data_IF_834746664347
#
_entry.id   IF_834746664347
#
_cell.length_a   1.000
_cell.length_b   1.000
_cell.length_c   1.000
_cell.angle_alpha   90.00
_cell.angle_beta   90.00
_cell.angle_gamma   90.00
#
_symmetry.space_group_name_H-M   'P 1'
#
loop_
_entity.id
_entity.type
_entity.pdbx_description
1 polymer ?
#
# COMPACT_ATOMS: atom_id res chain seq x y z
N UNK A 1 27.99 18.17 30.91
CA UNK A 1 28.05 16.68 30.51
C UNK A 1 26.35 16.63 30.07
N UNK A 2 25.37 17.49 29.94
CA UNK A 2 24.37 17.20 29.35
C UNK A 2 24.02 17.42 27.70
N UNK A 3 24.43 18.12 26.59
CA UNK A 3 24.71 17.80 25.44
C UNK A 3 25.08 17.08 24.58
N UNK A 4 25.78 16.01 24.94
CA UNK A 4 26.64 14.96 23.74
C UNK A 4 25.64 13.84 23.67
N UNK A 5 24.43 13.56 24.84
CA UNK A 5 23.53 12.12 24.72
C UNK A 5 22.05 12.66 23.74
N UNK A 6 22.24 14.02 23.40
CA UNK A 6 21.39 14.01 22.63
C UNK A 6 21.46 13.68 20.86
N UNK A 7 22.74 13.81 20.99
CA UNK A 7 23.49 12.76 19.16
C UNK A 7 23.53 11.83 19.01
N UNK A 8 23.43 10.95 20.17
CA UNK A 8 23.45 9.18 19.91
C UNK A 8 22.05 8.99 19.42
N UNK A 9 22.18 7.80 18.38
CA UNK A 9 21.27 7.35 17.77
C UNK A 9 20.31 6.72 18.22
N UNK A 10 20.43 6.44 19.28
CA UNK A 10 19.65 5.57 20.51
C UNK A 10 18.81 6.67 21.23
N UNK A 11 18.64 7.72 21.22
CA UNK A 11 18.17 8.55 22.15
C UNK A 11 17.03 9.27 21.22
N UNK A 12 17.58 9.31 19.80
CA UNK A 12 16.46 9.62 18.56
C UNK A 12 15.57 8.50 18.43
N UNK A 13 16.35 7.14 18.78
CA UNK A 13 14.97 5.92 18.64
C UNK A 13 13.96 6.03 19.58
N UNK A 14 14.82 6.63 21.06
CA UNK A 14 13.62 5.75 21.89
C UNK A 14 12.68 7.38 21.86
N UNK A 15 12.65 8.93 21.56
CA UNK A 15 11.80 9.50 21.19
C UNK A 15 10.74 9.26 19.83
N UNK A 16 11.37 8.77 18.59
CA UNK A 16 10.52 8.02 17.43
C UNK A 16 9.60 7.07 17.92
N UNK A 17 10.01 6.17 18.80
CA UNK A 17 8.62 4.74 19.30
C UNK A 17 8.18 5.56 21.10
N UNK A 18 8.98 6.90 21.43
CA UNK A 18 7.39 7.19 22.26
C UNK A 18 6.24 7.87 21.70
N UNK A 19 6.88 8.56 20.55
CA UNK A 19 5.74 9.50 19.33
C UNK A 19 4.92 8.32 19.03
N UNK A 20 5.21 7.10 18.46
CA UNK A 20 4.42 5.80 17.84
C UNK A 20 3.32 5.42 19.09
N UNK A 21 4.02 5.21 20.23
CA UNK A 21 3.30 4.88 21.76
C UNK A 21 2.34 6.00 22.00
N UNK A 22 2.29 7.33 21.60
CA UNK A 22 1.73 8.34 22.04
C UNK A 22 0.48 8.98 21.07
N UNK A 23 0.70 8.45 19.65
CA UNK A 23 0.42 8.75 18.53
C UNK A 23 -0.62 7.68 17.85
N UNK A 24 -0.63 6.20 18.59
CA UNK A 24 -1.00 5.05 18.52
C UNK A 24 -0.62 4.54 17.16
N UNK A 25 0.37 4.93 16.06
CA UNK A 25 0.56 5.08 14.51
C UNK A 25 2.13 5.02 14.53
N UNK A 26 2.07 4.40 13.15
CA UNK A 26 3.51 3.78 12.67
C UNK A 26 4.28 4.75 11.51
N UNK A 27 3.23 6.01 11.30
CA UNK A 27 3.70 6.94 10.07
C UNK A 27 5.20 7.92 10.80
N UNK A 28 4.98 8.02 12.36
CA UNK A 28 6.61 8.81 12.64
C UNK A 28 7.86 7.88 12.61
N UNK A 29 7.22 6.96 12.14
CA UNK A 29 8.72 6.15 11.68
C UNK A 29 8.99 4.94 10.61
N UNK A 30 8.12 5.74 9.91
CA UNK A 30 7.91 4.52 8.34
C UNK A 30 8.88 4.92 7.41
N UNK A 31 9.15 5.72 7.38
CA UNK A 31 10.49 6.29 6.71
C UNK A 31 11.74 5.42 7.61
N UNK A 32 11.58 4.68 8.40
CA UNK A 32 13.06 4.46 8.82
C UNK A 32 12.28 2.68 9.30
N UNK A 33 13.13 1.59 8.21
CA UNK A 33 12.73 0.15 8.32
C UNK A 33 13.00 -0.39 9.58
N UNK A 34 14.30 -0.04 10.40
CA UNK A 34 14.59 -0.52 11.73
C UNK A 34 13.51 -0.31 12.65
N UNK A 35 13.04 1.25 12.53
CA UNK A 35 12.09 1.53 13.31
C UNK A 35 11.12 0.85 13.58
N UNK A 36 10.56 0.30 12.20
CA UNK A 36 9.53 0.10 11.95
C UNK A 36 9.39 -1.34 12.85
N UNK A 37 10.47 -2.26 11.96
CA UNK A 37 11.03 -3.61 12.66
C UNK A 37 10.82 -3.22 14.13
N UNK A 38 11.32 -2.72 15.20
CA UNK A 38 11.55 -2.30 16.30
C UNK A 38 9.18 -2.07 16.47
N UNK A 39 8.98 -1.22 16.29
CA UNK A 39 8.02 -0.73 16.53
C UNK A 39 6.65 -2.10 16.77
N UNK A 40 6.89 -2.72 15.28
CA UNK A 40 5.57 -3.76 15.26
C UNK A 40 5.97 -5.06 16.06
N UNK A 41 7.34 -5.24 16.87
CA UNK A 41 7.35 -6.34 17.91
C UNK A 41 7.19 -5.43 19.31
N UNK A 42 6.35 -4.34 19.38
CA UNK A 42 5.72 -3.49 20.89
C UNK A 42 3.79 -3.97 20.71
N UNK A 43 3.38 -3.62 19.14
CA UNK A 43 2.57 -3.53 19.27
C UNK A 43 1.56 -4.64 19.97
N UNK A 44 0.31 -4.02 20.61
CA UNK A 44 -0.39 -4.85 21.62
C UNK A 44 -1.61 -5.39 20.44
N UNK A 45 -1.16 -7.05 20.66
CA UNK A 45 -1.94 -8.20 19.61
C UNK A 45 -3.41 -7.41 19.31
N UNK A 46 -4.45 -6.68 20.29
CA UNK A 46 -5.78 -6.45 19.84
C UNK A 46 -5.87 -5.16 19.16
N UNK A 47 -4.60 -4.40 19.06
CA UNK A 47 -4.66 -3.31 18.19
C UNK A 47 -4.17 -3.32 16.63
N UNK A 48 -3.55 -4.63 16.50
CA UNK A 48 -2.79 -4.63 15.28
C UNK A 48 -3.73 -3.60 14.06
N UNK A 49 -4.97 -4.09 13.85
CA UNK A 49 -5.78 -4.08 13.27
C UNK A 49 -5.93 -1.99 12.66
N UNK A 50 -5.72 -1.55 14.09
CA UNK A 50 -5.51 -0.17 13.81
C UNK A 50 -4.62 0.61 13.86
N UNK A 51 -3.60 -0.04 13.96
CA UNK A 51 -2.06 0.38 13.24
C UNK A 51 -1.76 0.51 11.94
N UNK A 52 -2.49 -0.32 11.56
CA UNK A 52 -2.84 -0.89 9.98
C UNK A 52 -3.68 0.69 9.04
N UNK A 53 -4.26 1.57 9.95
CA UNK A 53 -5.26 2.93 9.15
C UNK A 53 -4.06 3.97 9.89
N UNK A 54 -4.29 4.72 8.94
CA UNK A 54 -3.64 6.68 9.93
C UNK A 54 -5.01 6.92 9.81
N UNK A 55 -5.41 7.48 11.04
CA UNK A 55 -6.48 7.90 11.74
C UNK A 55 -6.22 9.89 11.13
N UNK A 56 -7.07 10.18 10.11
CA UNK A 56 -6.23 11.48 10.07
C UNK A 56 -7.88 12.08 9.90
N UNK A 57 -8.06 13.06 10.84
CA UNK A 57 -9.25 14.13 11.01
C UNK A 57 -9.48 14.59 9.73
N UNK A 58 -8.63 14.96 9.08
CA UNK A 58 -9.06 15.79 7.37
C UNK A 58 -9.04 15.22 6.73
N UNK A 59 -8.36 13.54 6.54
CA UNK A 59 -8.27 12.93 4.92
C UNK A 59 -9.22 11.45 5.58
N UNK A 60 -10.28 10.76 5.06
CA UNK A 60 -11.09 9.34 5.25
C UNK A 60 -9.76 8.90 5.70
N UNK A 61 -9.72 7.84 6.70
CA UNK A 61 -8.74 7.32 7.10
C UNK A 61 -8.03 5.93 6.11
N UNK A 62 -6.56 6.48 6.38
CA UNK A 62 -6.08 5.64 4.91
C UNK A 62 -5.32 4.75 5.51
N UNK A 63 -4.91 3.90 4.26
CA UNK A 63 -3.93 2.84 5.20
C UNK A 63 -2.96 3.01 5.30
N UNK A 64 -1.98 2.14 6.24
CA UNK A 64 -0.56 2.57 6.70
C UNK A 64 0.35 2.27 5.31
N UNK A 65 0.22 1.17 4.64
CA UNK A 65 0.88 1.34 3.36
C UNK A 65 0.73 2.50 2.22
N UNK A 66 -0.13 3.64 2.28
CA UNK A 66 -0.06 4.25 1.45
C UNK A 66 1.13 5.38 1.95
N UNK A 67 1.11 5.86 2.46
CA UNK A 67 2.00 6.20 4.04
C UNK A 67 3.52 5.52 3.51
N UNK A 68 3.52 4.08 3.33
CA UNK A 68 4.81 3.27 3.19
C UNK A 68 5.46 3.33 2.02
N UNK A 69 4.37 3.93 0.71
CA UNK A 69 4.68 3.56 -0.67
C UNK A 69 5.90 4.14 -0.94
N UNK A 70 6.62 5.09 -0.24
CA UNK A 70 8.11 6.00 -0.70
C UNK A 70 9.25 5.05 -0.37
N UNK A 71 8.65 4.01 0.62
CA UNK A 71 9.68 3.32 1.50
C UNK A 71 9.36 1.63 1.66
N UNK A 72 9.89 1.14 0.08
CA UNK A 72 9.68 -0.23 0.04
C UNK A 72 10.19 -0.87 1.05
N UNK A 73 11.24 -0.87 1.63
CA UNK A 73 11.83 -1.72 2.57
C UNK A 73 10.89 -1.74 3.93
N UNK A 74 10.45 -0.98 4.20
CA UNK A 74 9.20 -0.55 5.44
C UNK A 74 8.39 -1.00 5.07
N UNK A 75 7.85 -1.12 3.88
CA UNK A 75 6.26 -1.45 2.86
C UNK A 75 7.01 -3.14 3.42
N UNK A 76 7.72 -4.04 2.96
CA UNK A 76 8.17 -5.01 3.16
C UNK A 76 7.65 -5.94 4.19
N UNK A 77 8.08 -4.83 5.35
CA UNK A 77 8.39 -5.28 6.42
C UNK A 77 6.78 -5.17 7.21
N UNK A 78 5.95 -4.30 6.69
CA UNK A 78 4.67 -4.03 7.11
C UNK A 78 3.85 -5.10 6.59
N UNK A 79 4.21 -5.18 5.09
CA UNK A 79 3.31 -6.73 4.55
C UNK A 79 3.52 -8.19 4.95
N UNK A 80 4.68 -8.09 5.47
CA UNK A 80 5.04 -9.34 6.43
C UNK A 80 4.47 -9.71 7.48
N UNK A 81 4.23 -8.94 8.24
CA UNK A 81 3.77 -8.27 9.87
C UNK A 81 2.24 -8.76 8.97
N UNK A 82 2.00 -7.82 8.29
CA UNK A 82 0.20 -7.88 8.06
C UNK A 82 -0.14 -9.71 7.73
N UNK A 83 0.52 -10.13 6.81
CA UNK A 83 0.58 -11.58 6.53
C UNK A 83 0.71 -12.59 7.21
N UNK A 84 1.19 -12.41 8.56
CA UNK A 84 1.18 -13.21 9.78
C UNK A 84 -0.06 -12.55 10.63
N UNK A 85 -0.25 -11.50 10.28
CA UNK A 85 -1.26 -10.95 12.12
C UNK A 85 -2.52 -11.06 11.59
N UNK A 86 -3.10 -10.90 10.55
CA UNK A 86 -4.23 -10.49 9.54
C UNK A 86 -4.49 -11.05 8.61
N UNK A 87 -5.58 -11.59 8.70
CA UNK A 87 -6.23 -12.77 7.63
C UNK A 87 -6.24 -11.74 6.15
N UNK A 88 -6.41 -12.73 5.02
CA UNK A 88 -6.02 -11.81 3.83
C UNK A 88 -7.44 -11.07 3.36
N UNK A 89 -8.61 -11.41 3.96
CA UNK A 89 -9.82 -10.02 3.68
C UNK A 89 -9.17 -8.52 4.08
N UNK A 90 -8.84 -8.91 5.26
CA UNK A 90 -8.45 -7.35 5.87
C UNK A 90 -7.18 -7.31 5.50
N UNK A 91 -6.26 -7.95 4.39
CA UNK A 91 -5.41 -7.62 3.90
C UNK A 91 -5.79 -7.00 2.38
N UNK A 92 -7.11 -7.45 1.71
CA UNK A 92 -7.36 -7.05 0.92
C UNK A 92 -8.23 -5.54 1.05
N UNK A 93 -8.51 -5.37 2.08
CA UNK A 93 -9.52 -3.96 2.28
C UNK A 93 -8.57 -2.69 2.23
N UNK A 94 -7.56 -3.00 2.73
CA UNK A 94 -5.81 -2.06 2.35
C UNK A 94 -5.53 -1.27 0.45
N UNK A 95 -6.55 -2.29 0.15
CA UNK A 95 -6.20 -1.93 -1.52
C UNK A 95 -7.23 -1.07 -2.28
N UNK A 96 -8.59 -0.90 -1.34
CA UNK A 96 -10.04 -0.54 -1.70
C UNK A 96 -10.20 0.74 -0.90
N UNK A 97 -9.22 1.62 -0.67
CA UNK A 97 -9.87 2.55 -0.34
C UNK A 97 -10.83 3.84 -0.25
N UNK A 98 -11.61 3.94 0.74
CA UNK A 98 -13.16 4.56 0.53
C UNK A 98 -13.73 5.79 -0.19
N UNK A 99 -12.59 6.06 -1.05
CA UNK A 99 -13.78 6.77 -2.45
C UNK A 99 -12.60 7.30 -4.03
N UNK A 100 -11.28 7.50 -3.82
CA UNK A 100 -10.45 8.08 -5.23
C UNK A 100 -9.06 7.86 -5.81
N UNK A 101 -8.48 6.99 -5.05
CA UNK A 101 -7.65 6.08 -5.85
C UNK A 101 -6.98 4.99 -4.94
N UNK A 102 -7.81 3.47 -6.24
CA UNK A 102 -6.81 2.13 -5.64
C UNK A 102 -5.44 2.50 -5.12
N UNK A 103 -4.79 1.40 -4.54
CA UNK A 103 -3.47 1.34 -3.59
C UNK A 103 -2.77 1.23 -4.80
N UNK A 104 -2.84 0.59 -5.78
CA UNK A 104 -2.11 0.26 -6.62
C UNK A 104 -1.96 1.25 -7.50
N UNK A 105 -2.93 2.09 -7.80
CA UNK A 105 -3.06 3.51 -8.64
C UNK A 105 -1.72 4.69 -8.26
N UNK A 106 -1.78 4.50 -7.39
CA UNK A 106 -0.77 5.60 -6.40
C UNK A 106 0.57 4.83 -6.32
N UNK A 107 0.95 3.67 -6.40
CA UNK A 107 1.37 2.61 -5.73
C UNK A 107 2.39 2.64 -7.31
N UNK A 108 1.72 2.79 -8.71
CA UNK A 108 2.95 3.13 -9.62
C UNK A 108 3.40 4.31 -9.74
N UNK A 109 3.80 5.31 -8.93
CA UNK A 109 5.06 6.11 -8.95
C UNK A 109 5.67 5.69 -7.94
N UNK A 110 5.91 4.36 -7.64
CA UNK A 110 6.61 3.78 -6.38
C UNK A 110 7.14 2.32 -7.43
N UNK A 111 8.00 2.17 -7.94
CA UNK A 111 8.00 0.76 -8.56
C UNK A 111 8.48 -0.54 -7.85
N UNK A 112 9.22 -0.27 -6.88
CA UNK A 112 9.55 -1.67 -6.05
C UNK A 112 8.63 -1.99 -4.91
N UNK A 113 7.83 -0.55 -4.42
CA UNK A 113 6.24 -0.92 -3.59
C UNK A 113 5.39 -1.11 -4.66
N UNK A 114 5.27 -0.64 -5.45
CA UNK A 114 4.13 -1.70 -6.65
C UNK A 114 4.13 -3.55 -7.01
N UNK A 115 5.67 -3.61 -6.94
CA UNK A 115 5.67 -5.04 -7.00
C UNK A 115 5.65 -6.06 -5.91
N UNK A 116 6.05 -5.40 -5.17
CA UNK A 116 5.98 -5.62 -3.51
C UNK A 116 4.11 -5.97 -3.29
N UNK A 117 3.48 -5.29 -3.53
CA UNK A 117 2.06 -4.89 -3.57
C UNK A 117 1.46 -5.94 -4.65
N UNK A 118 2.07 -5.91 -5.68
CA UNK A 118 1.48 -7.11 -6.95
C UNK A 118 1.48 -8.73 -6.12
N UNK A 119 2.76 -8.70 -5.58
CA UNK A 119 3.24 -9.76 -4.91
C UNK A 119 2.79 -10.50 -3.90
N UNK A 120 1.84 -9.49 -3.19
CA UNK A 120 0.79 -9.80 -1.97
C UNK A 120 -0.59 -10.47 -2.63
N UNK A 121 -0.89 -9.85 -3.93
CA UNK A 121 -2.01 -9.99 -4.76
C UNK A 121 -2.01 -11.42 -5.03
N UNK A 122 -0.97 -12.44 -5.37
CA UNK A 122 -0.82 -13.67 -5.80
C UNK A 122 -1.35 -14.87 -4.39
N UNK A 123 -1.70 -14.00 -3.23
CA UNK A 123 -2.56 -14.96 -2.25
C UNK A 123 -4.12 -14.33 -2.47
N UNK A 124 -4.54 -13.82 -3.50
CA UNK A 124 -5.87 -13.57 -3.61
C UNK A 124 -6.47 -14.04 -4.33
N UNK A 125 -7.99 -14.17 -4.65
CA UNK A 125 -8.78 -15.19 -5.18
C UNK A 125 -8.79 -14.34 -6.60
N UNK A 126 -8.99 -15.15 -8.06
CA UNK A 126 -8.91 -14.20 -9.24
C UNK A 126 -9.89 -13.41 -9.15
N UNK A 127 -11.39 -13.47 -8.63
CA UNK A 127 -12.37 -12.16 -8.42
C UNK A 127 -12.47 -10.89 -7.55
N UNK A 128 -11.13 -11.58 -6.44
CA UNK A 128 -10.54 -10.25 -5.78
C UNK A 128 -9.46 -9.74 -6.50
N UNK A 129 -8.89 -10.47 -7.12
CA UNK A 129 -7.43 -9.65 -8.17
C UNK A 129 -8.65 -8.85 -9.20
N UNK A 130 -9.58 -9.46 -10.03
CA UNK A 130 -10.50 -8.59 -11.12
C UNK A 130 -10.60 -7.60 -10.34
N UNK A 131 -11.39 -7.84 -9.45
CA UNK A 131 -12.38 -6.28 -8.79
C UNK A 131 -11.03 -5.55 -8.78
N UNK A 132 -9.99 -5.55 -7.96
CA UNK A 132 -8.96 -4.48 -8.15
C UNK A 132 -8.79 -3.85 -9.14
N UNK A 133 -8.16 -4.60 -9.83
CA UNK A 133 -8.08 -4.31 -11.31
C UNK A 133 -8.61 -3.54 -12.41
N UNK A 134 -9.88 -3.99 -12.28
CA UNK A 134 -11.47 -3.45 -12.65
C UNK A 134 -11.71 -1.91 -12.14
N UNK A 135 -10.86 -1.52 -10.73
CA UNK A 135 -11.19 -0.54 -9.95
C UNK A 135 -10.65 0.66 -10.93
N UNK A 136 -11.70 1.49 -10.89
CA UNK A 136 -10.97 3.18 -11.29
C UNK A 136 -10.38 4.26 -10.56
N UNK A 137 -9.64 5.40 -10.61
CA UNK A 137 -9.36 6.37 -10.20
C UNK A 137 -10.96 7.39 -10.33
N UNK A 138 -10.57 8.90 -9.98
CA UNK A 138 -11.38 9.68 -10.04
C UNK A 138 -11.74 10.28 -11.50
N UNK A 139 -10.70 9.98 -12.35
CA UNK A 139 -10.68 10.25 -13.59
C UNK A 139 -11.56 8.87 -14.32
N UNK A 140 -12.16 8.03 -13.78
CA UNK A 140 -12.73 6.71 -14.49
C UNK A 140 -11.52 6.27 -15.21
N UNK A 141 -10.55 6.23 -14.55
CA UNK A 141 -9.03 5.01 -15.62
C UNK A 141 -9.07 4.01 -14.64
N UNK A 142 -8.94 2.95 -15.46
CA UNK A 142 -8.05 1.91 -14.76
C UNK A 142 -6.72 1.63 -14.08
N UNK A 143 -6.06 0.74 -13.40
CA UNK A 143 -4.60 0.66 -13.07
C UNK A 143 -3.99 0.63 -14.48
N UNK A 144 -4.24 -0.02 -14.98
CA UNK A 144 -3.86 -0.57 -16.97
C UNK A 144 -3.57 0.38 -17.43
N UNK A 145 -4.41 1.61 -17.75
CA UNK A 145 -4.61 2.93 -18.31
C UNK A 145 -3.18 3.46 -17.76
N UNK A 146 -3.01 3.19 -16.41
CA UNK A 146 -2.22 4.47 -16.03
C UNK A 146 -0.67 3.40 -15.90
N UNK A 147 -0.62 2.64 -16.08
CA UNK A 147 0.86 1.74 -16.21
C UNK A 147 1.51 1.46 -17.89
N UNK A 148 0.35 1.91 -18.88
CA UNK A 148 1.06 2.25 -19.83
C UNK A 148 2.01 2.97 -20.34
N UNK A 149 1.27 4.42 -19.29
CA UNK A 149 2.83 5.10 -19.13
C UNK A 149 4.29 4.83 -18.57
N UNK A 150 4.52 3.79 -17.81
CA UNK A 150 5.19 3.38 -17.10
C UNK A 150 5.75 2.39 -17.48
N UNK A 151 6.66 1.99 -18.65
CA UNK A 151 7.13 0.90 -19.56
C UNK A 151 8.06 0.24 -18.64
N UNK A 152 8.43 0.18 -17.56
CA UNK A 152 8.99 -0.83 -16.70
C UNK A 152 8.01 -1.38 -15.97
N UNK A 153 7.15 -0.65 -15.59
CA UNK A 153 6.14 -1.62 -14.87
C UNK A 153 4.88 -2.44 -15.77
N UNK A 154 4.91 -1.87 -16.86
CA UNK A 154 3.47 -2.62 -17.73
C UNK A 154 3.62 -4.30 -17.57
N UNK A 155 5.27 -4.62 -18.19
CA UNK A 155 5.30 -6.13 -18.38
C UNK A 155 5.22 -6.83 -17.06
N UNK A 156 5.50 -6.42 -15.52
CA UNK A 156 5.19 -6.77 -14.70
C UNK A 156 3.58 -6.93 -14.43
N UNK A 157 2.79 -6.03 -15.04
CA UNK A 157 1.61 -5.91 -14.54
C UNK A 157 0.55 -7.05 -16.06
N UNK A 158 0.96 -6.78 -17.00
CA UNK A 158 0.78 -7.73 -18.12
C UNK A 158 1.11 -9.36 -17.54
N UNK A 159 2.26 -9.80 -17.07
CA UNK A 159 2.83 -11.07 -16.82
C UNK A 159 1.50 -11.11 -15.64
N UNK A 160 1.43 -10.50 -14.35
CA UNK A 160 0.53 -11.33 -13.28
C UNK A 160 -1.03 -10.94 -14.02
N UNK A 161 -1.07 -10.28 -15.42
CA UNK A 161 -2.71 -10.55 -15.73
C UNK A 161 -2.98 -12.30 -16.50
N UNK A 162 -1.52 -12.53 -16.74
CA UNK A 162 -2.19 -13.66 -17.56
C UNK A 162 -2.23 -14.52 -16.46
N UNK A 163 -2.21 -14.79 -15.52
CA UNK A 163 -2.52 -15.98 -14.45
C UNK A 163 -4.31 -16.04 -14.14
N UNK A 164 -4.85 -14.75 -14.56
CA UNK A 164 -6.11 -14.74 -14.78
C UNK A 164 -6.55 -15.56 -15.61
N UNK A 165 -8.33 -15.62 -15.14
CA UNK A 165 -9.14 -15.93 -16.82
C UNK A 165 -8.93 -15.64 -18.00
N UNK A 166 -8.75 -16.14 -18.91
CA UNK A 166 -8.57 -15.30 -20.44
C UNK A 166 -9.87 -14.12 -20.43
N UNK A 167 -11.45 -14.87 -20.26
CA UNK A 167 -12.11 -14.05 -19.91
C UNK A 167 -12.64 -12.73 -19.07
N UNK A 168 -11.60 -12.76 -17.93
CA UNK A 168 -11.66 -11.53 -17.05
C UNK A 168 -10.71 -11.02 -17.53
N UNK A 169 -9.06 -11.31 -17.91
CA UNK A 169 -8.64 -10.15 -19.07
C UNK A 169 -8.85 -9.42 -20.22
N UNK A 170 -9.40 -10.08 -20.87
CA UNK A 170 -9.76 -9.72 -22.10
C UNK A 170 -11.25 -8.46 -21.37
N UNK A 171 -11.99 -8.75 -20.67
CA UNK A 171 -12.74 -7.36 -19.78
C UNK A 171 -11.95 -6.55 -19.14
N UNK A 172 -11.06 -6.45 -18.74
CA UNK A 172 -10.06 -5.71 -18.05
C UNK A 172 -9.53 -4.66 -19.29
N UNK A 173 -8.66 -5.41 -20.38
CA UNK A 173 -8.47 -4.61 -21.32
C UNK A 173 -9.13 -3.96 -22.40
N UNK A 174 -10.56 -4.26 -22.14
CA UNK A 174 -11.45 -3.56 -23.24
C UNK A 174 -12.57 -2.39 -22.07
N UNK A 175 -12.19 -2.80 -20.97
CA UNK A 175 -12.96 -1.16 -19.77
C UNK A 175 -12.38 -0.23 -20.25
N UNK A 176 -13.53 0.98 -20.61
CA UNK A 176 -13.96 2.00 -20.94
C UNK A 176 -13.35 3.08 -19.94
N UNK A 177 -11.90 3.36 -20.50
CA UNK A 177 -11.52 5.03 -19.56
C UNK A 177 -12.30 5.83 -19.84
N UNK A 178 -11.47 6.89 -18.79
CA UNK A 178 -12.70 8.09 -19.05
C UNK A 178 -12.31 8.91 -20.27
N UNK A 179 -11.18 9.47 -20.74
CA UNK A 179 -10.62 9.63 -21.95
C UNK A 179 -11.51 9.52 -23.61
N UNK A 180 -12.37 8.73 -23.56
CA UNK A 180 -12.98 8.39 -24.63
C UNK A 180 -13.68 9.13 -25.26
N UNK A 181 -14.12 10.51 -24.58
CA UNK A 181 -15.55 11.16 -25.61
C UNK A 181 -14.53 12.95 -26.05
N UNK A 182 -14.21 12.72 -26.91
CA UNK A 182 -13.60 13.92 -27.69
C UNK A 182 -14.15 13.66 -29.39
N UNK A 183 -15.07 13.16 -29.66
CA UNK A 183 -15.76 13.59 -30.97
C UNK A 183 -17.30 12.95 -31.11
N UNK A 184 -17.82 13.85 -30.90
CA UNK A 184 -19.29 13.00 -31.36
C UNK A 184 -19.72 14.53 -31.72
#
# INVERSE_FOLDING_TARGET
MGLAMLRTPEFHYSLLLKDVILEDSLVPVISKKPLVEMAIHYLPEKKIKSYMWVQDPDRKDLPLWEYALPYPQSLQVLVRFALNKLSLSEIYSFYTTFDKLPLLHEALKYPQSFKILLGVMERFDSKQIYRLFAMKDAYNNTLLYHAVSQPDLLPYLLDFLRELPRSDVVELLTLRNGWTDRSS
#
